data_IF_023798940003
#
_entry.id   IF_023798940003
#
_cell.length_a   1.000
_cell.length_b   1.000
_cell.length_c   1.000
_cell.angle_alpha   90.00
_cell.angle_beta   90.00
_cell.angle_gamma   90.00
#
_symmetry.space_group_name_H-M   'P 1'
#
loop_
_entity.id
_entity.type
_entity.pdbx_description
1 polymer ?
#
# COMPACT_ATOMS: atom_id res chain seq x y z
N UNK A 1 7.65 51.55 -28.64
CA UNK A 1 7.90 50.63 -29.50
C UNK A 1 8.56 49.44 -28.80
N UNK A 2 9.81 49.49 -28.24
CA UNK A 2 10.87 48.75 -27.85
C UNK A 2 9.88 47.67 -26.34
N UNK A 3 9.22 48.20 -25.80
CA UNK A 3 8.87 48.07 -24.36
C UNK A 3 7.14 47.19 -25.14
N UNK A 4 6.54 47.70 -25.75
CA UNK A 4 5.21 46.62 -26.28
C UNK A 4 5.96 45.47 -27.21
N UNK A 5 7.32 45.28 -27.87
CA UNK A 5 7.66 44.15 -28.57
C UNK A 5 8.53 42.91 -27.06
N UNK A 6 9.16 43.75 -26.15
CA UNK A 6 9.12 42.54 -25.12
C UNK A 6 8.26 41.74 -24.60
N UNK A 7 7.03 42.93 -24.27
CA UNK A 7 5.95 42.30 -23.42
C UNK A 7 5.20 41.20 -24.41
N UNK A 8 5.07 41.84 -25.61
CA UNK A 8 4.73 40.74 -26.62
C UNK A 8 5.34 39.36 -27.21
N UNK A 9 6.72 39.77 -26.89
CA UNK A 9 7.51 38.15 -26.64
C UNK A 9 7.27 37.72 -25.20
N UNK A 10 7.38 37.95 -24.38
CA UNK A 10 6.76 37.46 -23.21
C UNK A 10 5.16 36.59 -23.11
N UNK A 11 4.13 37.35 -23.34
CA UNK A 11 3.37 37.11 -23.70
C UNK A 11 3.08 35.54 -25.02
N UNK A 12 3.92 36.04 -25.38
CA UNK A 12 3.71 34.24 -26.74
C UNK A 12 4.73 33.37 -25.80
N UNK A 13 5.71 33.89 -25.21
CA UNK A 13 6.49 32.74 -24.70
C UNK A 13 5.45 32.05 -23.69
N UNK A 14 4.82 33.02 -22.80
CA UNK A 14 3.88 32.62 -21.52
C UNK A 14 2.31 31.50 -22.29
N UNK A 15 1.99 32.31 -23.85
CA UNK A 15 1.24 31.29 -24.11
C UNK A 15 1.65 29.92 -24.90
N UNK A 16 2.68 30.09 -24.80
CA UNK A 16 2.73 28.95 -25.45
C UNK A 16 3.39 27.66 -23.93
N UNK A 17 3.85 28.15 -23.42
CA UNK A 17 4.14 27.05 -21.84
C UNK A 17 2.59 26.98 -21.40
N UNK A 18 1.87 27.66 -21.95
CA UNK A 18 0.48 27.26 -21.17
C UNK A 18 -0.05 25.78 -21.84
N UNK A 19 0.39 25.79 -23.29
CA UNK A 19 -0.42 24.33 -23.75
C UNK A 19 -0.12 23.54 -22.94
N UNK A 20 -0.89 22.92 -22.60
CA UNK A 20 -1.04 21.38 -21.95
C UNK A 20 -0.19 20.31 -22.56
N UNK A 21 0.24 19.09 -21.68
CA UNK A 21 0.98 18.25 -22.51
C UNK A 21 0.18 16.89 -22.69
N UNK A 22 0.14 16.45 -24.01
CA UNK A 22 -0.45 15.23 -24.78
C UNK A 22 -0.68 13.87 -23.76
N UNK A 23 0.45 14.15 -22.67
CA UNK A 23 0.78 12.79 -22.17
C UNK A 23 0.34 12.36 -20.71
N UNK A 24 -0.32 13.11 -19.91
CA UNK A 24 -0.98 12.44 -18.58
C UNK A 24 -2.60 12.64 -18.87
N UNK A 25 -2.79 10.59 -19.71
CA UNK A 25 -3.73 10.58 -19.34
C UNK A 25 -3.71 9.95 -17.83
N UNK A 26 -5.16 10.44 -17.11
CA UNK A 26 -5.85 9.52 -15.53
C UNK A 26 -5.95 8.82 -16.20
N UNK A 27 -5.69 6.91 -16.22
CA UNK A 27 -6.59 6.06 -16.47
C UNK A 27 -7.65 5.96 -15.13
N UNK A 28 -9.15 6.16 -15.27
CA UNK A 28 -9.82 5.94 -14.25
C UNK A 28 -10.55 4.85 -14.94
N UNK A 29 -10.16 3.25 -13.71
CA UNK A 29 -11.21 2.42 -14.62
C UNK A 29 -12.74 2.91 -14.76
N UNK A 30 -13.41 2.67 -15.82
CA UNK A 30 -14.47 2.91 -16.67
C UNK A 30 -15.75 2.06 -14.76
N UNK A 31 -15.11 1.01 -15.10
CA UNK A 31 -16.21 -0.49 -14.84
C UNK A 31 -14.83 -0.77 -13.18
N UNK A 32 -14.46 -0.32 -12.03
CA UNK A 32 -14.11 -0.47 -11.04
C UNK A 32 -15.37 -0.60 -10.10
N UNK A 33 -15.87 -1.87 -10.59
CA UNK A 33 -17.19 -2.66 -10.09
C UNK A 33 -16.86 -3.47 -8.81
N UNK A 34 -17.59 -3.00 -7.81
CA UNK A 34 -17.45 -3.18 -6.25
C UNK A 34 -17.03 -4.83 -6.37
N UNK A 35 -16.41 -5.72 -6.96
CA UNK A 35 -16.38 -7.06 -7.44
C UNK A 35 -15.84 -8.34 -6.35
N UNK A 36 -15.46 -7.80 -5.61
CA UNK A 36 -14.83 -8.90 -4.53
C UNK A 36 -14.50 -8.12 -3.26
N UNK A 37 -13.53 -6.87 -2.94
CA UNK A 37 -13.40 -6.52 -1.58
C UNK A 37 -14.52 -5.35 -1.42
N UNK A 38 -15.42 -4.44 -2.15
CA UNK A 38 -16.43 -3.81 -1.86
C UNK A 38 -17.24 -5.02 -1.32
N UNK A 39 -17.62 -6.56 -1.46
CA UNK A 39 -18.41 -7.01 -0.93
C UNK A 39 -17.85 -7.62 0.09
N UNK A 40 -16.40 -7.36 0.31
CA UNK A 40 -15.84 -7.74 1.90
C UNK A 40 -16.46 -6.88 2.84
N UNK A 41 -16.50 -5.69 2.73
CA UNK A 41 -16.53 -4.57 3.07
C UNK A 41 -17.88 -4.25 3.56
N UNK A 42 -18.63 -4.56 2.26
CA UNK A 42 -20.45 -4.99 3.25
C UNK A 42 -20.43 -5.59 4.39
N UNK A 43 -20.42 -6.90 4.02
CA UNK A 43 -20.57 -8.41 4.67
C UNK A 43 -20.11 -7.72 6.28
N UNK A 44 -18.88 -7.12 5.88
CA UNK A 44 -18.06 -6.72 7.81
C UNK A 44 -19.15 -5.72 7.83
N UNK A 45 -19.72 -4.70 7.25
CA UNK A 45 -20.79 -3.48 7.97
C UNK A 45 -21.62 -3.93 8.07
N UNK A 46 -22.30 -4.70 7.51
CA UNK A 46 -23.98 -5.91 7.88
C UNK A 46 -23.35 -6.53 9.48
N UNK A 47 -22.42 -7.38 9.00
CA UNK A 47 -21.50 -8.01 10.20
C UNK A 47 -22.02 -7.02 11.69
N UNK A 48 -21.03 -5.86 11.48
CA UNK A 48 -20.77 -5.10 12.58
C UNK A 48 -21.89 -4.63 13.92
N UNK A 49 -22.80 -4.41 12.55
CA UNK A 49 -24.68 -3.69 12.71
C UNK A 49 -25.27 -4.78 13.21
N UNK A 50 -25.11 -5.94 12.97
CA UNK A 50 -25.78 -7.35 13.74
C UNK A 50 -25.66 -7.80 14.33
N UNK A 51 -24.41 -7.69 14.97
CA UNK A 51 -23.64 -8.21 16.59
C UNK A 51 -23.92 -6.99 17.22
N UNK A 52 -23.53 -6.03 17.08
CA UNK A 52 -23.74 -4.91 18.38
C UNK A 52 -25.17 -4.90 18.93
N UNK A 53 -26.30 -5.03 17.80
CA UNK A 53 -27.76 -5.39 18.73
C UNK A 53 -27.82 -6.86 19.68
N UNK A 54 -27.03 -7.48 19.22
CA UNK A 54 -27.25 -8.69 20.35
C UNK A 54 -26.20 -8.90 21.29
N UNK A 55 -26.50 -9.33 22.55
CA UNK A 55 -26.25 -9.97 23.94
C UNK A 55 -24.76 -10.20 23.65
N UNK A 56 -23.86 -9.90 24.69
CA UNK A 56 -22.70 -9.71 24.71
C UNK A 56 -22.25 -11.61 25.32
N UNK A 57 -23.02 -12.33 25.73
CA UNK A 57 -23.49 -13.86 25.73
C UNK A 57 -23.55 -14.48 24.30
N UNK A 58 -24.40 -13.94 23.56
CA UNK A 58 -24.87 -14.30 22.32
C UNK A 58 -23.78 -14.03 21.06
N UNK A 59 -23.10 -12.81 21.45
CA UNK A 59 -21.30 -12.19 20.79
C UNK A 59 -20.04 -13.33 21.05
N UNK A 60 -19.88 -13.49 22.26
CA UNK A 60 -18.98 -14.68 22.59
C UNK A 60 -19.35 -15.94 21.99
N UNK A 61 -20.82 -16.65 22.18
CA UNK A 61 -21.46 -17.93 21.95
C UNK A 61 -21.23 -18.21 19.96
N UNK A 62 -21.41 -16.78 19.71
CA UNK A 62 -21.02 -16.82 17.87
C UNK A 62 -19.44 -16.84 17.58
N UNK A 63 -18.59 -15.97 18.62
CA UNK A 63 -17.17 -15.88 18.16
C UNK A 63 -16.61 -17.37 18.09
N UNK A 64 -16.97 -17.62 19.77
CA UNK A 64 -16.28 -19.19 19.54
C UNK A 64 -16.72 -20.39 18.70
N UNK A 65 -18.12 -20.41 18.27
CA UNK A 65 -18.86 -20.88 16.68
C UNK A 65 -17.88 -21.17 15.56
N UNK A 66 -18.12 -19.78 15.41
CA UNK A 66 -16.87 -19.40 13.95
C UNK A 66 -15.33 -19.67 14.15
N UNK A 67 -14.85 -19.86 15.00
CA UNK A 67 -13.33 -19.58 15.70
C UNK A 67 -13.02 -21.34 15.43
N UNK A 68 -14.14 -21.89 16.33
CA UNK A 68 -13.90 -23.34 16.03
C UNK A 68 -13.82 -23.88 14.75
N UNK A 69 -15.32 -24.05 14.31
CA UNK A 69 -15.33 -23.94 12.58
C UNK A 69 -13.88 -23.96 11.52
N UNK A 70 -13.43 -22.45 11.88
CA UNK A 70 -12.23 -21.80 11.15
C UNK A 70 -11.25 -23.01 11.36
N UNK A 71 -10.91 -22.90 12.87
CA UNK A 71 -10.00 -23.89 13.06
C UNK A 71 -9.83 -25.37 12.41
N UNK A 72 -11.37 -25.69 12.41
CA UNK A 72 -11.19 -27.20 11.87
C UNK A 72 -11.49 -27.14 10.13
N UNK A 73 -11.13 -26.04 9.69
CA UNK A 73 -10.92 -26.14 8.22
C UNK A 73 -9.49 -25.83 7.83
N UNK A 74 -9.21 -24.61 8.73
CA UNK A 74 -7.42 -24.56 8.68
C UNK A 74 -6.89 -25.92 9.01
N UNK A 75 -7.18 -26.97 10.09
CA UNK A 75 -6.44 -28.13 10.04
C UNK A 75 -6.99 -29.17 9.22
N UNK A 76 -7.78 -28.83 7.91
CA UNK A 76 -8.02 -29.52 7.02
C UNK A 76 -7.01 -28.81 5.79
N UNK A 77 -6.92 -27.88 5.65
CA UNK A 77 -6.36 -27.28 4.64
C UNK A 77 -4.54 -27.75 4.83
N UNK A 78 -4.38 -28.21 5.97
CA UNK A 78 -2.90 -28.41 6.21
C UNK A 78 -2.51 -30.02 5.69
N UNK A 79 -3.24 -30.27 5.36
CA UNK A 79 -3.56 -31.69 5.10
C UNK A 79 -3.77 -32.13 3.54
N UNK A 80 -4.42 -31.35 2.86
CA UNK A 80 -4.75 -31.40 1.48
C UNK A 80 -4.32 -30.51 0.96
N UNK A 81 -3.99 -30.34 -0.38
CA UNK A 81 -3.80 -29.60 -1.26
C UNK A 81 -4.93 -28.99 -1.94
N UNK A 82 -5.35 -27.67 -2.42
CA UNK A 82 -6.86 -26.94 -3.06
C UNK A 82 -6.37 -25.94 -4.12
N UNK A 83 -6.96 -26.61 -4.96
CA UNK A 83 -7.21 -25.74 -6.12
C UNK A 83 -7.78 -23.90 -5.68
N UNK A 84 -7.61 -22.83 -6.27
CA UNK A 84 -8.03 -21.76 -6.61
C UNK A 84 -9.46 -21.51 -6.44
N UNK A 85 -9.97 -22.25 -7.07
CA UNK A 85 -12.01 -22.71 -7.34
C UNK A 85 -12.48 -23.33 -5.79
N UNK A 86 -11.71 -23.79 -4.93
CA UNK A 86 -12.19 -25.15 -3.90
C UNK A 86 -12.92 -24.00 -3.22
N UNK A 87 -14.57 -24.85 -3.00
CA UNK A 87 -15.41 -23.51 -1.97
C UNK A 87 -14.95 -23.72 -0.29
N UNK A 88 -14.06 -24.42 -0.36
CA UNK A 88 -13.35 -24.24 1.13
C UNK A 88 -12.62 -23.32 1.57
N UNK A 89 -12.26 -22.42 0.67
CA UNK A 89 -11.32 -21.08 0.84
C UNK A 89 -12.33 -20.23 0.71
N UNK A 90 -13.22 -19.91 0.04
CA UNK A 90 -14.56 -19.50 0.02
C UNK A 90 -15.84 -19.23 1.31
N UNK A 91 -15.59 -20.72 2.18
CA UNK A 91 -16.06 -20.69 3.52
C UNK A 91 -15.08 -20.48 4.55
N UNK A 92 -13.83 -20.57 4.45
CA UNK A 92 -12.51 -20.02 5.09
C UNK A 92 -12.72 -18.39 5.44
N UNK A 93 -12.74 -17.56 4.36
CA UNK A 93 -13.42 -16.33 4.07
C UNK A 93 -14.10 -15.91 4.82
N UNK A 94 -15.55 -16.63 5.06
CA UNK A 94 -16.66 -16.62 5.40
C UNK A 94 -16.92 -15.89 6.81
N UNK A 95 -16.25 -17.28 7.55
CA UNK A 95 -15.74 -17.17 8.80
C UNK A 95 -14.76 -16.00 8.67
N UNK A 96 -13.64 -15.61 8.35
CA UNK A 96 -12.67 -14.26 8.86
C UNK A 96 -13.68 -13.47 8.70
N UNK A 97 -14.62 -13.32 7.95
CA UNK A 97 -15.34 -12.06 7.89
C UNK A 97 -16.24 -12.13 8.87
N UNK A 98 -16.79 -12.89 9.24
CA UNK A 98 -17.80 -13.47 10.64
C UNK A 98 -17.06 -12.68 12.14
N UNK A 99 -15.72 -13.29 12.06
CA UNK A 99 -14.83 -13.35 12.97
C UNK A 99 -13.94 -11.79 13.42
N UNK A 100 -14.51 -10.54 11.92
CA UNK A 100 -13.37 -9.21 12.34
C UNK A 100 -14.29 -8.84 12.89
N UNK A 101 -15.97 -9.23 12.66
CA UNK A 101 -17.07 -7.76 13.68
C UNK A 101 -17.04 -8.45 14.77
N UNK A 102 -16.61 -9.62 15.39
CA UNK A 102 -17.06 -10.50 16.37
C UNK A 102 -15.92 -10.04 17.81
N UNK A 103 -14.58 -10.34 16.71
CA UNK A 103 -13.56 -10.20 17.53
C UNK A 103 -13.50 -8.00 17.61
N UNK A 104 -13.89 -7.72 17.37
CA UNK A 104 -13.99 -5.90 17.54
C UNK A 104 -14.93 -5.51 18.65
N UNK A 105 -15.98 -6.44 18.82
CA UNK A 105 -17.08 -6.51 19.89
C UNK A 105 -16.85 -7.69 20.61
N UNK A 106 -16.06 -8.45 21.51
CA UNK A 106 -15.79 -9.17 22.33
C UNK A 106 -14.83 -9.24 22.53
N UNK A 107 -14.13 -8.47 24.03
CA UNK A 107 -13.05 -8.22 24.75
C UNK A 107 -12.38 -9.18 24.76
N UNK A 108 -10.74 -9.25 24.70
CA UNK A 108 -9.80 -10.24 25.02
C UNK A 108 -9.55 -10.94 23.70
N UNK A 109 -10.86 -11.21 22.34
CA UNK A 109 -10.24 -11.75 21.01
C UNK A 109 -9.45 -11.76 20.57
N UNK A 110 -9.07 -10.32 19.90
CA UNK A 110 -8.35 -9.79 18.77
C UNK A 110 -7.17 -10.49 18.85
N UNK A 111 -6.48 -10.82 19.85
CA UNK A 111 -4.70 -11.37 19.69
C UNK A 111 -5.11 -12.96 18.91
N UNK A 112 -6.34 -13.65 19.70
CA UNK A 112 -6.54 -14.89 18.78
C UNK A 112 -7.02 -15.01 17.49
N UNK A 113 -7.74 -14.09 16.99
CA UNK A 113 -8.31 -13.52 15.96
C UNK A 113 -7.42 -13.35 15.05
N UNK A 114 -6.01 -12.41 15.49
CA UNK A 114 -5.04 -12.38 14.60
C UNK A 114 -3.55 -13.43 14.47
N UNK A 115 -4.03 -14.51 15.37
CA UNK A 115 -3.31 -15.64 14.98
C UNK A 115 -4.31 -16.77 13.91
N UNK A 116 -5.38 -16.71 13.89
CA UNK A 116 -6.07 -17.84 12.92
C UNK A 116 -5.77 -16.70 11.79
N UNK A 117 -5.72 -15.01 11.70
CA UNK A 117 -5.67 -15.06 10.28
C UNK A 117 -4.49 -14.55 9.85
N UNK A 118 -3.30 -14.88 10.55
CA UNK A 118 -2.02 -14.94 9.98
C UNK A 118 -1.57 -16.79 9.70
N UNK A 119 -2.49 -17.39 10.66
CA UNK A 119 -2.58 -18.89 9.82
C UNK A 119 -2.83 -19.08 8.44
N UNK A 120 -4.20 -18.63 8.28
CA UNK A 120 -4.90 -18.63 6.98
C UNK A 120 -4.43 -17.84 5.93
N UNK A 121 -3.20 -16.72 6.04
CA UNK A 121 -2.05 -16.53 5.22
C UNK A 121 -1.31 -17.37 5.05
N UNK A 122 -0.48 -17.62 6.01
CA UNK A 122 0.27 -18.63 5.47
C UNK A 122 0.03 -19.92 5.09
N UNK A 123 -1.06 -20.12 5.54
CA UNK A 123 -1.89 -21.64 4.86
C UNK A 123 -1.86 -21.17 3.23
N UNK A 124 -2.24 -20.29 3.20
CA UNK A 124 -2.67 -19.79 1.43
C UNK A 124 -1.48 -19.82 0.72
N UNK A 125 -0.15 -19.08 1.24
CA UNK A 125 1.39 -18.72 0.58
C UNK A 125 1.73 -20.42 0.47
N UNK A 126 0.97 -21.23 1.38
CA UNK A 126 1.72 -22.67 1.17
C UNK A 126 1.06 -23.16 0.02
N UNK A 127 -0.47 -22.79 0.08
CA UNK A 127 -1.36 -23.59 -1.06
C UNK A 127 -1.03 -23.12 -2.54
N UNK A 128 -0.32 -21.72 -2.60
CA UNK A 128 -0.45 -20.91 -3.52
C UNK A 128 0.65 -21.57 -4.45
N UNK A 129 1.58 -22.17 -4.05
CA UNK A 129 3.30 -22.81 -4.18
C UNK A 129 2.95 -24.03 -5.29
N UNK A 130 1.46 -24.40 -5.58
CA UNK A 130 0.65 -25.63 -6.35
C UNK A 130 -0.04 -24.99 -7.04
N UNK A 131 -0.32 -23.80 -7.23
CA UNK A 131 -1.30 -22.97 -8.07
C UNK A 131 -0.07 -22.94 -9.69
N UNK A 132 -1.44 -22.49 -10.58
CA UNK A 132 -0.74 -22.13 -11.74
C UNK A 132 -0.33 -20.29 -11.37
N UNK A 133 0.53 -19.96 -11.25
CA UNK A 133 1.00 -18.43 -11.21
C UNK A 133 0.94 -17.73 -12.36
N UNK A 134 0.71 -18.41 -13.41
CA UNK A 134 -0.06 -18.21 -15.08
C UNK A 134 -1.02 -17.49 -15.17
N UNK A 135 -1.78 -18.14 -14.34
CA UNK A 135 -3.47 -18.14 -14.39
C UNK A 135 -3.77 -16.14 -13.73
N UNK A 136 -4.52 -15.74 -14.28
CA UNK A 136 -4.93 -14.60 -13.61
C UNK A 136 -5.89 -14.64 -12.60
N UNK A 137 -6.38 -15.97 -12.92
CA UNK A 137 -7.69 -16.38 -11.80
C UNK A 137 -6.70 -16.39 -10.99
N UNK A 138 -5.95 -17.86 -10.53
CA UNK A 138 -5.11 -18.04 -9.29
C UNK A 138 -4.45 -17.08 -8.82
N UNK A 139 -4.37 -16.02 -9.44
CA UNK A 139 -3.24 -14.65 -8.51
C UNK A 139 -4.44 -13.45 -8.38
N UNK A 140 -5.68 -13.99 -8.84
CA UNK A 140 -6.80 -12.82 -8.06
C UNK A 140 -7.46 -13.20 -7.08
N UNK A 141 -7.46 -14.76 -6.96
CA UNK A 141 -8.48 -15.72 -5.97
C UNK A 141 -6.90 -15.29 -4.56
N UNK A 142 -5.75 -15.47 -4.67
CA UNK A 142 -4.53 -15.40 -3.85
C UNK A 142 -4.48 -14.10 -3.80
N UNK A 143 -4.56 -12.85 -4.78
CA UNK A 143 -4.75 -11.28 -3.84
C UNK A 143 -6.12 -11.51 -3.05
N UNK A 144 -7.30 -11.83 -3.13
CA UNK A 144 -8.17 -11.88 -2.62
C UNK A 144 -8.05 -12.46 -1.14
N UNK A 145 -7.96 -13.77 -1.42
CA UNK A 145 -7.60 -14.00 -0.06
C UNK A 145 -6.84 -13.32 1.08
N UNK A 146 -5.97 -13.25 0.48
CA UNK A 146 -4.18 -12.73 1.32
C UNK A 146 -4.86 -11.19 2.22
N UNK A 147 -5.30 -10.21 1.45
CA UNK A 147 -6.17 -8.93 1.56
C UNK A 147 -7.21 -9.06 2.46
N UNK A 148 -8.14 -9.85 2.03
CA UNK A 148 -9.11 -10.20 2.83
C UNK A 148 -8.80 -10.55 3.96
N UNK A 149 -7.70 -11.21 3.86
CA UNK A 149 -7.70 -11.58 5.39
C UNK A 149 -6.76 -10.62 6.47
N UNK A 150 -6.16 -10.12 5.73
CA UNK A 150 -5.40 -8.57 6.56
C UNK A 150 -6.51 -7.06 6.81
N UNK A 151 -7.22 -6.93 5.86
CA UNK A 151 -8.47 -6.15 5.79
C UNK A 151 -9.12 -6.58 6.99
N UNK A 152 -9.39 -8.02 7.31
CA UNK A 152 -10.71 -8.40 8.44
C UNK A 152 -9.87 -8.32 9.35
N UNK A 153 -8.42 -8.18 10.37
CA UNK A 153 -7.47 -8.43 11.15
C UNK A 153 -7.52 -6.70 11.50
N UNK A 154 -7.40 -5.86 10.25
CA UNK A 154 -7.00 -4.37 10.66
C UNK A 154 -8.54 -3.72 10.71
N UNK A 155 -9.26 -4.26 10.28
CA UNK A 155 -11.03 -3.71 10.90
C UNK A 155 -11.08 -3.92 12.24
N UNK A 156 -11.06 -5.22 12.43
CA UNK A 156 -11.45 -5.82 14.30
C UNK A 156 -10.41 -4.72 14.69
N UNK A 157 -8.92 -4.66 14.17
CA UNK A 157 -8.22 -3.83 15.39
C UNK A 157 -8.46 -2.18 15.71
N UNK A 158 -9.29 -1.75 14.31
CA UNK A 158 -9.33 -0.13 14.37
C UNK A 158 -10.77 -0.15 15.28
N UNK A 159 -11.99 -0.91 15.33
CA UNK A 159 -12.93 -1.26 15.56
C UNK A 159 -12.73 -1.65 17.13
N UNK A 160 -11.74 -2.20 17.99
CA UNK A 160 -11.69 -2.93 19.12
C UNK A 160 -10.85 -2.03 19.91
N UNK A 161 -10.11 -0.48 19.76
CA UNK A 161 -9.79 1.03 20.12
C UNK A 161 -8.92 0.36 20.81
N UNK A 162 -7.64 -1.00 20.71
CA UNK A 162 -6.63 -1.27 20.81
C UNK A 162 -5.33 -0.33 20.29
N UNK A 163 -4.76 0.54 21.14
CA UNK A 163 -3.61 1.66 21.47
C UNK A 163 -2.17 1.13 20.73
N UNK A 164 -2.02 -0.12 21.04
CA UNK A 164 -1.13 -0.46 21.26
C UNK A 164 -0.29 -0.98 20.07
N UNK A 165 0.97 -1.01 19.31
CA UNK A 165 1.64 -1.68 18.39
C UNK A 165 1.81 -3.07 18.48
N UNK A 166 0.73 -3.71 17.64
CA UNK A 166 0.97 -4.99 17.39
C UNK A 166 1.93 -5.81 16.91
N UNK A 167 2.72 -6.57 17.57
CA UNK A 167 3.81 -7.46 16.18
C UNK A 167 3.03 -8.72 16.00
N UNK A 168 3.18 -9.11 14.91
CA UNK A 168 3.34 -10.84 15.00
C UNK A 168 4.42 -10.91 14.54
N UNK A 169 4.49 -12.18 14.88
CA UNK A 169 6.00 -12.77 15.09
C UNK A 169 6.05 -14.13 14.25
N UNK A 170 6.18 -14.41 12.85
CA UNK A 170 6.19 -16.21 13.12
C UNK A 170 7.17 -16.06 13.54
N UNK A 171 7.05 -17.74 13.98
CA UNK A 171 7.98 -18.37 15.08
C UNK A 171 8.78 -18.61 13.76
N UNK A 172 10.43 -18.00 13.51
CA UNK A 172 11.06 -18.27 12.63
C UNK A 172 13.02 -18.45 13.61
N UNK A 173 13.11 -19.70 13.40
CA UNK A 173 14.87 -20.15 13.73
C UNK A 173 15.60 -18.86 13.33
N UNK A 174 16.50 -18.47 14.11
CA UNK A 174 17.60 -17.34 14.18
C UNK A 174 18.70 -18.48 13.16
N UNK A 175 19.19 -17.44 12.24
CA UNK A 175 20.08 -17.51 11.27
C UNK A 175 21.02 -16.76 12.20
N UNK A 176 22.65 -17.18 12.01
CA UNK A 176 23.84 -16.57 12.38
C UNK A 176 24.36 -15.40 12.11
N UNK A 177 23.56 -14.72 11.06
CA UNK A 177 23.37 -13.15 11.04
C UNK A 177 22.03 -12.40 11.01
N UNK A 178 21.29 -12.56 12.26
CA UNK A 178 20.15 -12.29 12.54
C UNK A 178 20.54 -10.95 13.85
N UNK A 179 19.50 -9.94 13.48
CA UNK A 179 19.05 -8.96 14.53
C UNK A 179 17.89 -8.90 15.25
N UNK A 180 17.99 -8.62 16.78
CA UNK A 180 16.14 -8.74 17.25
C UNK A 180 16.15 -7.72 17.80
N UNK A 181 14.73 -7.18 17.49
CA UNK A 181 14.28 -5.69 17.91
C UNK A 181 13.05 -6.16 18.27
N UNK A 182 12.36 -5.64 19.42
CA UNK A 182 10.66 -6.26 19.58
C UNK A 182 10.63 -7.62 19.41
N UNK A 183 11.31 -8.61 20.13
CA UNK A 183 11.59 -10.12 19.52
C UNK A 183 11.54 -10.73 18.73
N UNK A 184 11.29 -9.70 17.70
CA UNK A 184 11.56 -10.36 15.76
C UNK A 184 12.63 -10.17 15.63
N UNK A 185 12.97 -11.52 15.07
CA UNK A 185 14.47 -11.55 14.67
C UNK A 185 14.58 -11.27 12.88
N UNK A 186 15.26 -9.87 12.95
CA UNK A 186 15.54 -9.63 11.25
C UNK A 186 16.72 -10.26 10.43
N UNK A 187 16.74 -10.61 9.28
CA UNK A 187 17.73 -11.30 8.51
C UNK A 187 18.15 -10.16 7.30
N UNK A 188 19.54 -10.84 7.09
CA UNK A 188 19.85 -9.64 6.10
C UNK A 188 18.87 -10.43 4.18
N UNK A 189 18.43 -9.44 4.03
CA UNK A 189 17.75 -9.35 2.34
C UNK A 189 15.96 -9.96 2.84
N UNK A 190 15.81 -9.70 3.85
CA UNK A 190 14.38 -9.62 4.17
C UNK A 190 13.62 -8.41 3.62
N UNK A 191 12.44 -8.10 2.58
CA UNK A 191 11.89 -7.21 2.49
C UNK A 191 10.72 -6.79 3.15
N UNK A 192 11.04 -5.27 3.37
CA UNK A 192 9.92 -5.15 4.27
C UNK A 192 8.64 -4.13 2.66
N UNK A 193 7.56 -4.69 2.69
CA UNK A 193 6.23 -4.10 2.51
C UNK A 193 5.99 -3.10 3.37
N UNK A 194 5.62 -1.96 2.89
CA UNK A 194 4.61 -0.94 3.99
C UNK A 194 3.77 0.13 3.44
N UNK A 195 3.20 0.47 3.91
CA UNK A 195 2.37 2.03 4.00
C UNK A 195 2.98 3.01 4.34
N UNK A 196 3.64 4.40 3.28
CA UNK A 196 4.34 5.46 3.80
C UNK A 196 3.06 6.32 4.59
N UNK A 197 3.76 7.42 5.28
CA UNK A 197 2.39 8.18 6.08
C UNK A 197 1.73 8.85 5.38
N UNK A 198 0.82 9.47 5.94
CA UNK A 198 -0.62 10.26 5.24
C UNK A 198 0.01 11.75 4.37
N UNK A 199 1.30 11.80 4.77
CA UNK A 199 1.55 13.04 3.71
C UNK A 199 2.64 12.49 2.84
N UNK A 200 2.88 11.66 2.42
CA UNK A 200 3.60 11.12 1.14
C UNK A 200 2.92 10.29 -0.02
N UNK A 201 1.76 9.87 0.49
CA UNK A 201 0.62 8.78 0.13
C UNK A 201 -0.02 9.35 -1.32
N UNK A 202 0.12 10.74 -2.10
CA UNK A 202 -0.04 10.79 -3.25
C UNK A 202 0.50 10.54 -4.57
N UNK A 203 1.72 10.37 -4.75
CA UNK A 203 2.59 10.16 -5.63
C UNK A 203 2.27 8.58 -6.11
N UNK A 204 1.77 7.41 -5.31
CA UNK A 204 1.26 6.25 -5.57
C UNK A 204 0.21 5.95 -5.89
N UNK A 205 -0.03 5.35 -6.39
CA UNK A 205 -1.31 4.85 -7.20
C UNK A 205 -2.49 5.02 -6.24
N UNK A 206 -3.51 5.38 -6.38
CA UNK A 206 -4.52 5.64 -5.38
C UNK A 206 -5.50 4.05 -5.79
N UNK A 207 -5.74 2.87 -4.36
CA UNK A 207 -6.09 1.81 -4.73
C UNK A 207 -7.40 1.84 -3.86
N UNK A 208 -8.52 2.19 -5.17
CA UNK A 208 -10.27 2.56 -4.24
C UNK A 208 -10.47 1.70 -3.44
N UNK A 209 -10.29 0.38 -3.65
CA UNK A 209 -11.04 -0.51 -2.62
C UNK A 209 -9.72 -1.25 -1.58
N UNK A 210 -8.81 -0.43 -1.36
CA UNK A 210 -7.59 -1.35 -1.12
C UNK A 210 -7.03 0.08 0.00
N UNK A 211 -7.68 0.11 1.15
CA UNK A 211 -7.00 1.83 2.24
C UNK A 211 -5.76 1.49 2.72
N UNK A 212 -5.25 -0.16 2.68
CA UNK A 212 -3.79 -0.11 3.67
C UNK A 212 -3.02 -1.05 2.88
N UNK A 213 -3.06 -1.07 1.64
CA UNK A 213 -1.96 -2.34 0.32
C UNK A 213 -0.45 -1.61 0.83
N UNK A 214 0.44 -2.31 0.69
CA UNK A 214 1.75 -1.74 0.78
C UNK A 214 2.00 -0.77 -0.51
N UNK A 215 2.28 -0.21 -0.22
CA UNK A 215 2.62 0.87 -1.56
C UNK A 215 4.02 1.19 -1.67
N UNK A 216 5.34 0.82 -0.63
CA UNK A 216 6.46 1.27 -0.93
C UNK A 216 7.10 -0.36 -0.41
N UNK A 217 8.17 -0.23 -0.46
CA UNK A 217 9.61 -1.76 -0.44
C UNK A 217 10.64 -0.92 0.54
N UNK A 218 11.61 -1.99 0.84
CA UNK A 218 12.53 -1.97 1.60
C UNK A 218 13.55 -2.93 2.11
N UNK A 219 14.62 -3.04 2.35
CA UNK A 219 15.39 -4.09 2.47
C UNK A 219 16.13 -3.94 3.36
N UNK A 220 16.41 -4.83 4.10
CA UNK A 220 16.77 -5.34 5.59
C UNK A 220 18.27 -5.59 5.31
N UNK A 221 19.63 -4.97 6.15
CA UNK A 221 21.08 -4.87 6.10
C UNK A 221 21.16 -4.72 7.75
N UNK A 222 21.54 -5.82 7.69
CA UNK A 222 22.63 -6.01 9.16
C UNK A 222 24.30 -6.00 8.94
N UNK A 223 24.66 -5.18 10.41
CA UNK A 223 25.96 -4.98 9.86
C UNK A 223 26.29 -5.06 11.39
N UNK A 224 27.22 -5.31 11.51
CA UNK A 224 27.91 -5.70 13.00
C UNK A 224 26.67 -5.75 14.37
N UNK A 225 25.68 -7.04 13.94
CA UNK A 225 24.29 -6.76 14.64
C UNK A 225 22.93 -5.48 14.71
N UNK A 226 23.90 -4.62 14.01
CA UNK A 226 23.00 -3.46 14.17
C UNK A 226 21.75 -3.84 12.63
N UNK A 227 20.29 -3.43 12.64
CA UNK A 227 19.94 -4.00 11.19
C UNK A 227 19.42 -1.87 11.02
N UNK A 228 19.03 -2.51 9.90
CA UNK A 228 19.13 -1.03 9.34
C UNK A 228 18.32 -1.10 8.04
N UNK A 229 16.98 -0.44 7.39
CA UNK A 229 15.95 -0.63 6.64
C UNK A 229 16.74 0.31 5.19
N UNK A 230 16.95 -0.07 4.17
CA UNK A 230 17.32 0.57 2.96
C UNK A 230 15.96 0.76 1.98
N UNK A 231 15.98 1.88 1.53
CA UNK A 231 14.78 2.36 0.83
C UNK A 231 14.65 3.35 0.29
N UNK A 232 14.35 3.65 -0.73
CA UNK A 232 14.24 4.89 -2.13
C UNK A 232 13.25 6.12 -1.16
N UNK A 233 14.10 6.89 -0.35
CA UNK A 233 12.79 8.42 -0.03
C UNK A 233 12.62 9.15 -1.30
N UNK A 234 11.14 9.56 -1.43
CA UNK A 234 10.63 10.51 -2.49
C UNK A 234 11.80 11.59 -2.60
N UNK A 235 12.34 12.28 -1.74
CA UNK A 235 12.91 13.43 -1.57
C UNK A 235 14.63 13.20 -1.61
N UNK A 236 15.00 12.41 -1.04
CA UNK A 236 16.17 11.85 -0.81
C UNK A 236 16.96 10.80 -1.70
N UNK A 237 16.09 10.01 -2.10
CA UNK A 237 16.35 9.35 -3.32
C UNK A 237 16.50 7.81 -2.34
N UNK A 238 17.58 7.08 -2.70
CA UNK A 238 18.07 5.74 -2.05
C UNK A 238 18.88 5.91 -0.36
N UNK A 239 17.69 5.66 0.55
CA UNK A 239 18.82 5.95 1.79
C UNK A 239 18.50 4.50 2.62
N UNK A 240 19.67 4.85 3.88
CA UNK A 240 19.63 3.97 5.02
C UNK A 240 19.40 4.43 6.18
N UNK A 241 18.49 4.08 6.68
CA UNK A 241 18.10 3.95 8.33
C UNK A 241 18.02 2.94 9.23
N UNK A 242 18.48 3.48 10.36
CA UNK A 242 18.26 2.32 11.66
C UNK A 242 16.90 1.44 11.59
N UNK A 243 16.24 0.70 11.56
CA UNK A 243 15.25 -0.49 11.61
C UNK A 243 14.29 0.48 12.98
N UNK A 244 14.34 0.99 13.78
CA UNK A 244 13.98 1.29 15.05
C UNK A 244 13.08 2.76 14.94
N UNK A 245 14.24 3.62 13.93
CA UNK A 245 13.74 4.82 13.32
C UNK A 245 12.74 4.68 12.41
N UNK A 246 12.87 3.24 11.75
CA UNK A 246 12.32 3.18 10.22
C UNK A 246 10.66 3.15 10.78
N UNK A 247 11.14 1.84 11.99
CA UNK A 247 9.12 1.34 12.30
C UNK A 247 8.61 2.72 12.61
N UNK A 248 8.92 3.14 13.89
CA UNK A 248 8.89 4.35 14.98
C UNK A 248 7.94 5.49 13.98
N UNK A 249 8.99 6.26 12.81
CA UNK A 249 8.66 7.58 12.72
C UNK A 249 8.68 7.16 10.65
N UNK A 250 8.90 6.11 10.54
CA UNK A 250 8.69 6.46 8.57
C UNK A 250 7.59 5.31 8.01
N UNK A 251 7.59 3.65 8.45
CA UNK A 251 6.89 2.74 8.43
C UNK A 251 5.71 2.34 9.78
N UNK A 252 4.96 2.71 10.22
CA UNK A 252 4.73 2.34 11.62
C UNK A 252 3.71 1.58 10.94
N UNK A 253 3.46 0.96 9.83
CA UNK A 253 2.85 -0.73 9.66
C UNK A 253 3.33 -0.97 8.43
N UNK A 254 3.70 -2.34 8.35
CA UNK A 254 4.60 -2.84 7.64
C UNK A 254 4.02 -4.43 7.93
N UNK A 255 4.52 -5.17 6.71
CA UNK A 255 4.69 -6.54 6.54
C UNK A 255 6.64 -6.80 6.21
N UNK A 256 7.13 -7.60 7.18
CA UNK A 256 8.33 -8.79 6.64
C UNK A 256 8.33 -9.56 5.94
N UNK A 257 8.71 -10.01 4.65
CA UNK A 257 8.77 -10.86 3.91
C UNK A 257 10.05 -11.48 3.40
N UNK A 258 10.31 -12.87 4.02
CA UNK A 258 11.52 -13.26 3.95
C UNK A 258 11.69 -14.56 2.76
N UNK A 259 12.44 -14.84 2.06
CA UNK A 259 12.54 -15.62 0.98
C UNK A 259 12.73 -16.76 1.80
N UNK A 260 11.75 -17.84 0.96
CA UNK A 260 11.56 -19.33 1.33
C UNK A 260 13.31 -20.32 0.96
N UNK A 261 13.45 -20.58 2.39
CA UNK A 261 14.79 -21.45 2.10
C UNK A 261 14.68 -22.87 1.62
N UNK A 262 13.08 -22.79 0.88
CA UNK A 262 12.90 -24.72 0.14
C UNK A 262 13.03 -24.25 -1.30
N UNK A 263 13.34 -22.71 -2.02
CA UNK A 263 13.17 -22.90 -3.14
C UNK A 263 14.65 -22.79 -3.91
N UNK A 264 14.73 -23.27 -4.78
CA UNK A 264 16.01 -24.03 -5.71
C UNK A 264 16.95 -23.06 -5.77
N UNK A 265 16.47 -21.50 -5.76
CA UNK A 265 17.62 -20.39 -5.95
C UNK A 265 18.48 -20.69 -4.86
N UNK A 266 17.66 -20.70 -3.68
CA UNK A 266 18.02 -20.70 -1.90
C UNK A 266 18.60 -22.05 -1.73
N UNK A 267 18.90 -23.10 -2.20
CA UNK A 267 19.42 -23.85 -2.48
C UNK A 267 20.71 -24.32 -2.84
N UNK A 268 20.53 -23.53 -4.13
CA UNK A 268 21.90 -23.23 -4.58
C UNK A 268 22.84 -22.60 -4.17
N UNK A 269 22.42 -21.26 -3.71
CA UNK A 269 22.82 -20.16 -3.14
C UNK A 269 22.17 -19.39 -1.63
N UNK A 270 22.47 -20.39 -0.46
CA UNK A 270 21.66 -20.13 0.44
C UNK A 270 22.39 -18.65 1.09
N UNK A 271 23.14 -17.95 0.27
CA UNK A 271 23.67 -16.21 0.77
C UNK A 271 23.29 -15.15 0.38
N UNK A 272 21.98 -16.19 -0.73
CA UNK A 272 21.15 -14.88 -2.17
C UNK A 272 20.65 -13.81 -1.10
N UNK A 273 20.09 -13.66 -0.19
CA UNK A 273 19.22 -12.90 0.77
C UNK A 273 20.34 -11.79 0.93
N UNK A 274 21.32 -12.02 2.00
CA UNK A 274 22.56 -11.52 2.47
C UNK A 274 23.43 -10.80 0.76
N UNK A 275 23.51 -11.29 -0.08
CA UNK A 275 24.07 -10.63 -1.35
C UNK A 275 23.26 -9.53 -1.85
N UNK A 276 21.72 -10.40 -2.20
CA UNK A 276 21.14 -8.87 -2.65
C UNK A 276 20.95 -7.57 -1.76
N UNK A 277 20.82 -7.75 -0.49
CA UNK A 277 20.94 -6.96 0.33
C UNK A 277 22.38 -5.89 0.52
N UNK A 278 23.22 -6.42 0.27
CA UNK A 278 24.61 -5.83 0.34
C UNK A 278 24.48 -5.13 -1.02
N UNK A 279 23.87 -5.38 -2.33
CA UNK A 279 24.36 -4.95 -2.98
C UNK A 279 23.30 -3.07 -3.20
N UNK A 280 22.31 -3.51 -2.01
CA UNK A 280 21.09 -2.65 -2.13
C UNK A 280 22.04 -1.46 -1.47
N UNK A 281 22.75 -2.22 -0.32
CA UNK A 281 23.45 -1.11 0.86
C UNK A 281 24.68 -0.82 -0.09
N UNK A 282 25.44 -1.49 -0.83
CA UNK A 282 26.56 -0.70 -1.71
C UNK A 282 25.90 0.51 -2.74
N UNK A 283 24.73 0.02 -3.19
CA UNK A 283 24.16 1.35 -4.05
C UNK A 283 23.56 2.42 -3.10
N UNK A 284 23.62 2.27 -2.22
CA UNK A 284 22.75 3.45 -1.38
C UNK A 284 24.00 4.31 -0.74
N UNK A 285 25.04 3.70 -0.33
CA UNK A 285 26.93 4.07 -0.32
C UNK A 285 27.19 4.98 -1.01
N UNK A 286 26.93 4.34 -2.37
CA UNK A 286 27.63 5.40 -3.41
C UNK A 286 26.26 6.81 -3.72
N UNK A 287 25.32 6.87 -3.29
CA UNK A 287 25.07 7.91 -3.23
C UNK A 287 24.08 8.51 -4.49
N UNK A 288 24.34 7.93 -5.68
CA UNK A 288 23.84 7.93 -6.51
C UNK A 288 22.32 7.66 -7.13
N UNK A 289 21.21 7.16 -6.46
CA UNK A 289 20.13 6.85 -7.27
C UNK A 289 18.99 7.98 -6.59
N UNK A 290 18.75 8.30 -7.45
CA UNK A 290 17.08 9.10 -7.37
C UNK A 290 15.74 8.13 -7.03
N UNK A 291 14.45 8.79 -6.50
CA UNK A 291 13.34 8.43 -6.67
C UNK A 291 12.81 8.26 -8.39
N UNK A 292 11.86 7.27 -8.78
CA UNK A 292 11.65 7.41 -10.17
C UNK A 292 10.31 7.77 -10.25
N UNK A 293 9.63 9.05 -10.44
CA UNK A 293 8.27 8.87 -10.46
C UNK A 293 7.70 8.92 -11.60
N UNK A 294 8.60 8.60 -12.76
CA UNK A 294 8.11 7.84 -14.26
C UNK A 294 7.61 6.66 -13.75
N UNK A 295 8.41 5.82 -13.19
CA UNK A 295 8.02 4.28 -13.39
C UNK A 295 8.48 3.42 -14.60
N UNK A 296 10.00 4.46 -14.94
CA UNK A 296 10.61 4.28 -16.54
C UNK A 296 11.61 3.12 -15.95
N UNK A 297 11.24 1.70 -15.89
CA UNK A 297 12.11 0.68 -16.25
C UNK A 297 14.07 0.56 -17.20
N UNK A 298 13.54 1.77 -17.95
CA UNK A 298 14.92 1.64 -18.59
C UNK A 298 15.43 2.96 -18.31
N UNK A 299 15.59 3.79 -17.06
CA UNK A 299 16.42 4.47 -16.97
C UNK A 299 17.16 3.83 -15.56
N UNK A 300 18.31 4.47 -15.75
CA UNK A 300 19.55 3.56 -15.21
C UNK A 300 20.04 4.19 -13.97
N UNK A 301 19.20 6.04 -14.03
CA UNK A 301 20.24 6.64 -13.00
C UNK A 301 18.70 6.93 -11.76
N UNK A 302 17.64 6.79 -12.07
CA UNK A 302 16.41 6.64 -11.20
C UNK A 302 15.65 5.08 -11.15
N UNK A 303 15.68 4.91 -10.00
CA UNK A 303 15.19 3.52 -9.00
C UNK A 303 13.33 3.85 -8.69
N UNK A 304 12.53 2.94 -8.49
CA UNK A 304 11.25 2.82 -7.74
C UNK A 304 11.04 1.89 -6.91
N UNK A 305 10.89 1.38 -5.55
CA UNK A 305 10.57 0.52 -4.89
C UNK A 305 10.82 -0.98 -5.35
N UNK A 306 10.40 -1.23 -5.81
CA UNK A 306 9.51 -2.74 -6.86
C UNK A 306 11.27 -3.28 -7.47
N UNK A 307 11.90 -2.00 -8.31
CA UNK A 307 12.94 -2.21 -9.04
C UNK A 307 14.13 -2.49 -8.34
N UNK A 308 14.35 -1.53 -7.50
CA UNK A 308 15.64 -1.75 -6.53
C UNK A 308 15.85 -2.92 -6.34
N UNK A 309 14.65 -3.57 -5.26
CA UNK A 309 14.33 -4.61 -4.92
C UNK A 309 14.57 -5.90 -5.54
N UNK A 310 13.75 -5.96 -6.77
CA UNK A 310 13.98 -7.19 -8.22
C UNK A 310 15.12 -7.31 -8.56
N UNK A 311 15.73 -5.96 -9.18
CA UNK A 311 17.20 -5.89 -9.74
C UNK A 311 18.29 -6.28 -9.07
N UNK A 312 18.11 -6.39 -7.18
CA UNK A 312 19.37 -6.75 -6.32
C UNK A 312 19.07 -8.34 -6.35
N UNK A 313 17.96 -8.90 -6.55
CA UNK A 313 17.91 -10.59 -6.57
C UNK A 313 17.90 -11.06 -7.99
N UNK A 314 17.73 -10.42 -9.13
CA UNK A 314 18.08 -10.59 -10.20
C UNK A 314 19.46 -10.76 -10.66
N UNK A 315 20.36 -10.08 -9.70
CA UNK A 315 21.59 -9.70 -10.01
C UNK A 315 22.50 -11.40 -9.06
N UNK A 316 21.67 -11.50 -8.10
CA UNK A 316 21.97 -13.14 -7.45
C UNK A 316 21.65 -14.34 -8.03
N UNK A 317 20.74 -14.40 -9.62
CA UNK A 317 20.42 -15.57 -10.06
C UNK A 317 18.60 -15.62 -9.53
N UNK A 318 18.16 -14.46 -8.66
CA UNK A 318 16.93 -14.90 -8.92
C UNK A 318 15.47 -13.65 -9.80
N UNK A 319 15.11 -14.04 -10.54
CA UNK A 319 13.50 -13.57 -11.24
C UNK A 319 12.38 -12.85 -10.44
N UNK A 320 12.38 -12.26 -9.25
CA UNK A 320 10.87 -11.79 -8.76
C UNK A 320 9.97 -12.12 -9.94
N UNK A 321 8.87 -12.41 -9.10
CA UNK A 321 7.45 -12.14 -10.12
C UNK A 321 6.69 -11.07 -10.13
N UNK A 322 6.24 -10.41 -11.43
CA UNK A 322 5.88 -9.06 -11.31
C UNK A 322 4.66 -9.22 -12.28
N UNK A 323 3.62 -8.22 -12.56
CA UNK A 323 2.13 -8.38 -12.68
C UNK A 323 1.41 -9.87 -12.29
N UNK A 324 1.67 -10.00 -10.96
CA UNK A 324 0.82 -11.34 -10.64
C UNK A 324 -1.13 -10.89 -11.32
N UNK A 325 -1.20 -9.66 -10.95
CA UNK A 325 -2.57 -9.54 -11.04
C UNK A 325 -2.79 -8.57 -12.20
N UNK A 326 -4.27 -8.28 -12.87
CA UNK A 326 -4.70 -7.48 -13.80
C UNK A 326 -5.20 -5.78 -13.52
N UNK A 327 -4.41 -5.01 -13.51
CA UNK A 327 -5.11 -3.53 -12.32
C UNK A 327 -5.62 -2.80 -12.97
N UNK A 328 -6.05 -2.80 -14.34
CA UNK A 328 -6.99 -2.04 -15.03
C UNK A 328 -8.25 -1.51 -14.24
N UNK A 329 -8.13 -2.49 -13.35
CA UNK A 329 -9.79 -2.13 -12.78
C UNK A 329 -9.78 -1.35 -10.61
N UNK A 330 -8.03 -1.37 -10.29
CA UNK A 330 -7.40 -0.71 -9.31
C UNK A 330 -7.11 0.26 -8.89
N UNK A 331 -5.97 0.74 -9.86
CA UNK A 331 -5.09 1.81 -9.48
C UNK A 331 -5.94 2.87 -10.44
N UNK A 332 -5.57 4.24 -9.75
CA UNK A 332 -5.41 5.41 -10.47
C UNK A 332 -4.10 6.22 -10.11
N UNK A 333 -3.75 6.30 -11.95
CA UNK A 333 -2.17 6.43 -12.10
C UNK A 333 -2.22 8.09 -12.47
N UNK A 334 -1.33 8.92 -11.77
CA UNK A 334 -0.77 10.20 -12.84
C UNK A 334 0.74 10.29 -13.02
N UNK A 335 0.27 10.15 -14.29
CA UNK A 335 1.81 10.87 -15.16
C UNK A 335 3.05 9.14 -15.16
N UNK A 336 2.72 8.24 -14.79
CA UNK A 336 3.45 7.32 -14.78
C UNK A 336 3.17 6.67 -16.21
N UNK A 337 4.56 5.62 -16.79
CA UNK A 337 4.77 4.83 -17.72
C UNK A 337 4.85 3.78 -17.64
N UNK A 338 4.99 3.20 -16.46
CA UNK A 338 4.83 1.71 -16.37
C UNK A 338 3.85 1.93 -14.78
N UNK A 339 2.94 1.82 -14.44
CA UNK A 339 1.96 1.61 -13.91
C UNK A 339 1.83 0.12 -13.42
N UNK A 340 2.28 -0.59 -13.73
CA UNK A 340 2.18 -1.88 -13.77
C UNK A 340 3.41 -2.78 -12.68
N UNK A 341 3.69 -1.86 -11.94
CA UNK A 341 4.65 -2.29 -10.59
C UNK A 341 4.13 -1.80 -9.68
N UNK A 342 3.30 -2.44 -8.67
CA UNK A 342 2.91 -1.90 -6.98
C UNK A 342 3.97 -2.87 -6.44
N UNK A 343 4.29 -2.32 -5.42
CA UNK A 343 5.20 -2.49 -4.39
C UNK A 343 4.27 -4.18 -3.70
N UNK A 344 3.27 -3.76 -3.55
CA UNK A 344 2.19 -5.18 -2.49
C UNK A 344 1.65 -6.72 -3.14
N UNK A 345 2.41 -6.43 -4.62
CA UNK A 345 2.68 -7.59 -5.40
C UNK A 345 3.81 -8.49 -5.07
N UNK A 346 4.73 -8.36 -3.91
CA UNK A 346 5.89 -8.79 -3.34
C UNK A 346 5.20 -9.52 -1.96
N UNK A 347 4.08 -9.43 -1.66
CA UNK A 347 3.36 -10.41 -0.72
C UNK A 347 2.83 -11.20 -1.55
N UNK A 348 2.48 -11.56 -2.68
CA UNK A 348 1.51 -12.29 -3.08
C UNK A 348 2.32 -13.37 -3.78
N UNK A 349 3.63 -13.07 -4.02
CA UNK A 349 5.36 -13.83 -4.78
C UNK A 349 5.07 -15.19 -4.14
N UNK A 350 4.65 -16.45 -4.29
CA UNK A 350 4.86 -17.82 -3.78
C UNK A 350 6.92 -17.89 -3.11
N UNK A 351 7.42 -17.11 -3.49
CA UNK A 351 8.93 -17.29 -2.98
C UNK A 351 8.68 -16.92 -1.46
N UNK A 352 8.15 -15.83 -1.01
CA UNK A 352 8.09 -15.16 0.06
C UNK A 352 7.41 -15.67 1.02
N UNK A 353 7.69 -15.45 2.40
CA UNK A 353 6.96 -16.07 3.46
C UNK A 353 6.46 -14.93 4.42
N UNK A 354 5.23 -14.43 4.97
CA UNK A 354 5.41 -13.54 5.78
C UNK A 354 6.11 -13.85 7.28
N UNK A 355 6.93 -13.49 7.66
CA UNK A 355 7.75 -13.68 8.54
C UNK A 355 6.93 -12.76 10.38
N UNK A 356 7.14 -11.64 10.11
CA UNK A 356 6.39 -10.38 10.98
C UNK A 356 5.41 -9.31 10.18
N UNK A 357 4.85 -8.90 11.15
CA UNK A 357 3.83 -7.43 10.77
C UNK A 357 3.65 -6.77 12.33
N UNK A 358 3.13 -5.66 11.82
CA UNK A 358 3.37 -4.61 12.65
C UNK A 358 2.03 -3.31 12.32
N UNK A 359 1.43 -2.83 13.51
CA UNK A 359 0.23 -2.16 13.00
C UNK A 359 -0.16 -1.59 14.15
N UNK A 360 -0.55 -0.14 13.93
CA UNK A 360 -1.16 0.79 14.61
C UNK A 360 -2.35 1.64 14.44
N UNK A 361 -3.23 1.02 14.88
CA UNK A 361 -4.63 1.30 14.62
C UNK A 361 -4.74 2.58 14.32
N UNK A 362 -4.58 3.70 15.30
CA UNK A 362 -4.63 5.02 14.65
C UNK A 362 -4.42 5.23 13.11
N UNK A 363 -3.32 4.76 13.10
CA UNK A 363 -2.90 5.12 11.27
C UNK A 363 -3.23 4.38 10.36
N UNK A 364 -3.74 3.01 11.02
CA UNK A 364 -4.84 2.48 9.74
C UNK A 364 -6.16 3.26 9.55
N UNK A 365 -6.61 3.50 10.56
CA UNK A 365 -8.02 4.40 10.18
C UNK A 365 -7.92 6.12 9.91
N UNK A 366 -6.47 6.37 9.83
CA UNK A 366 -6.05 8.01 9.20
C UNK A 366 -5.82 7.43 7.89
N UNK A 367 -5.09 6.53 7.78
CA UNK A 367 -5.01 5.98 6.08
C UNK A 367 -6.44 5.59 5.52
N UNK A 368 -6.80 5.07 5.85
CA UNK A 368 -8.42 4.18 5.23
C UNK A 368 -9.42 5.94 5.11
N UNK A 369 -9.44 7.17 6.07
CA UNK A 369 -10.16 8.55 5.55
C UNK A 369 -8.99 9.21 5.03
N UNK A 370 -7.99 9.08 4.34
CA UNK A 370 -6.96 9.45 3.36
C UNK A 370 -8.05 8.81 2.29
N UNK A 371 -7.36 7.44 1.69
CA UNK A 371 -7.81 6.84 0.69
C UNK A 371 -9.51 7.19 0.30
N UNK A 372 -10.21 7.01 1.37
CA UNK A 372 -11.55 7.53 1.37
C UNK A 372 -11.84 8.85 0.40
N UNK A 373 -11.04 9.98 1.21
CA UNK A 373 -11.04 11.70 0.70
C UNK A 373 -10.68 11.26 -0.90
N UNK A 374 -9.45 10.55 -0.55
CA UNK A 374 -8.63 10.65 -2.78
C UNK A 374 -9.56 9.91 -3.40
N UNK A 375 -9.77 8.56 -2.89
CA UNK A 375 -11.33 7.79 -4.13
C UNK A 375 -12.42 8.73 -4.01
N UNK A 376 -12.97 9.29 -3.23
CA UNK A 376 -13.97 10.30 -3.53
C UNK A 376 -13.59 11.35 -4.61
N UNK A 377 -12.53 11.99 -4.56
CA UNK A 377 -12.21 13.09 -5.62
C UNK A 377 -11.82 12.71 -6.84
N UNK A 378 -11.44 11.50 -7.13
CA UNK A 378 -10.75 11.17 -8.28
C UNK A 378 -12.51 10.46 -8.96
N UNK A 379 -13.45 9.82 -7.89
CA UNK A 379 -14.64 9.28 -9.06
C UNK A 379 -15.20 10.95 -9.16
N UNK A 380 -15.24 12.09 -8.63
CA UNK A 380 -16.13 13.74 -8.86
C UNK A 380 -15.46 14.51 -10.21
N UNK A 381 -14.14 13.81 -10.31
CA UNK A 381 -13.42 14.85 -11.06
C UNK A 381 -12.26 14.27 -12.02
N UNK A 382 -12.10 14.49 -13.15
CA UNK A 382 -11.63 14.40 -14.24
C UNK A 382 -9.96 15.03 -13.99
N UNK A 383 -8.94 14.18 -14.91
CA UNK A 383 -7.58 14.97 -15.01
C UNK A 383 -7.72 16.59 -15.11
N UNK A 384 -8.80 16.61 -16.27
CA UNK A 384 -8.32 17.99 -16.93
C UNK A 384 -9.43 19.12 -15.23
N UNK A 385 -10.06 18.59 -14.56
CA UNK A 385 -10.94 19.53 -13.69
C UNK A 385 -9.61 20.07 -13.28
N UNK A 386 -8.26 19.64 -12.48
CA UNK A 386 -7.28 19.85 -12.01
C UNK A 386 -6.44 21.00 -12.91
N UNK A 387 -6.10 20.81 -14.10
CA UNK A 387 -5.25 21.57 -15.16
C UNK A 387 -5.94 23.19 -15.00
N UNK A 388 -4.98 23.83 -14.48
CA UNK A 388 -4.80 25.68 -14.33
C UNK A 388 -3.50 25.90 -15.44
N UNK A 389 -4.47 26.29 -16.68
CA UNK A 389 -3.83 26.83 -17.75
C UNK A 389 -2.77 28.37 -17.49
N UNK A 390 -3.06 28.92 -16.26
CA UNK A 390 -2.15 29.88 -15.80
C UNK A 390 -1.61 29.59 -14.87
N UNK A 391 -0.93 28.41 -14.60
CA UNK A 391 -0.33 28.33 -13.91
C UNK A 391 0.61 27.11 -13.91
N UNK A 392 0.45 26.71 -15.12
CA UNK A 392 1.24 26.01 -16.12
C UNK A 392 2.75 26.69 -16.52
N UNK A 393 2.16 27.87 -17.15
CA UNK A 393 3.87 28.28 -17.14
C UNK A 393 5.14 28.70 -15.75
N UNK A 394 4.28 28.99 -14.43
CA UNK A 394 5.04 28.70 -13.56
C UNK A 394 5.88 27.39 -13.34
N UNK A 395 5.35 26.85 -13.82
CA UNK A 395 5.61 25.26 -13.21
C UNK A 395 6.24 24.42 -14.08
N UNK A 396 6.43 25.27 -15.35
CA UNK A 396 7.53 24.81 -16.61
C UNK A 396 8.62 25.32 -16.20
N UNK A 397 8.74 26.71 -15.82
CA UNK A 397 9.98 27.59 -15.62
C UNK A 397 10.57 27.15 -14.22
N UNK A 398 9.83 26.56 -13.23
CA UNK A 398 10.11 25.63 -11.48
C UNK A 398 10.60 24.17 -12.54
N UNK A 399 10.17 23.28 -13.56
CA UNK A 399 11.08 22.10 -14.24
C UNK A 399 12.20 22.54 -14.90
N UNK A 400 11.98 23.53 -15.48
CA UNK A 400 13.30 23.97 -16.42
C UNK A 400 14.51 24.20 -15.27
N UNK A 401 14.74 25.31 -14.44
CA UNK A 401 14.86 25.37 -13.10
C UNK A 401 15.58 23.46 -12.78
N UNK A 402 14.57 23.00 -12.47
CA UNK A 402 14.93 22.04 -12.14
C UNK A 402 16.00 20.72 -12.61
N UNK A 403 16.18 20.86 -13.63
CA UNK A 403 16.90 20.13 -14.68
C UNK A 403 18.31 20.69 -14.46
N UNK A 404 18.44 22.20 -14.19
CA UNK A 404 19.57 22.67 -13.94
C UNK A 404 20.21 22.88 -12.77
N UNK A 405 19.27 22.69 -11.68
CA UNK A 405 19.37 22.43 -10.19
C UNK A 405 19.80 20.89 -10.33
N UNK A 406 19.70 19.84 -10.78
CA UNK A 406 19.77 18.50 -10.77
C UNK A 406 21.83 18.40 -11.34
N UNK A 407 22.08 19.35 -12.57
CA UNK A 407 23.36 19.21 -13.19
C UNK A 407 24.29 19.20 -12.08
N UNK A 408 23.79 20.18 -10.91
CA UNK A 408 24.56 20.59 -9.82
C UNK A 408 24.05 20.40 -8.31
N UNK A 409 23.79 19.17 -8.71
CA UNK A 409 23.39 18.36 -7.25
C UNK A 409 22.20 19.30 -6.26
N UNK A 410 21.77 20.51 -6.41
CA UNK A 410 21.09 21.30 -5.75
C UNK A 410 19.26 20.28 -5.84
N UNK A 411 18.84 20.88 -4.36
CA UNK A 411 17.92 20.49 -4.61
C UNK A 411 16.58 21.03 -5.68
N UNK A 412 16.30 19.72 -6.47
CA UNK A 412 15.24 20.14 -7.48
C UNK A 412 13.55 20.76 -6.69
N UNK A 413 12.91 21.70 -7.13
CA UNK A 413 11.80 21.87 -6.73
C UNK A 413 10.42 21.32 -7.72
N UNK A 414 10.52 20.64 -8.94
CA UNK A 414 9.78 20.03 -9.47
C UNK A 414 10.79 18.17 -9.65
N UNK A 415 10.74 17.56 -8.71
CA UNK A 415 11.62 16.11 -9.17
C UNK A 415 11.78 15.40 -10.76
N UNK A 416 12.97 15.37 -10.72
CA UNK A 416 13.07 13.86 -11.99
C UNK A 416 12.74 12.63 -12.27
N UNK A 417 11.84 13.34 -13.52
CA UNK A 417 10.94 12.06 -13.58
C UNK A 417 9.38 12.49 -13.68
N UNK A 418 8.76 14.12 -12.82
CA UNK A 418 7.93 14.07 -12.80
C UNK A 418 7.48 15.30 -14.09
N UNK A 419 6.84 15.66 -14.77
CA UNK A 419 6.28 16.84 -15.88
C UNK A 419 5.66 17.97 -14.84
N UNK A 420 6.14 19.25 -15.35
CA UNK A 420 5.35 20.37 -14.96
C UNK A 420 3.78 20.18 -14.46
N UNK A 421 3.53 19.39 -15.44
CA UNK A 421 1.77 19.40 -15.25
C UNK A 421 1.37 18.49 -13.93
N UNK A 422 2.11 17.43 -14.25
CA UNK A 422 2.31 16.13 -13.41
C UNK A 422 2.11 16.55 -11.76
N UNK A 423 3.06 17.59 -11.41
CA UNK A 423 3.24 18.40 -10.31
C UNK A 423 2.18 19.23 -10.03
N UNK A 424 1.74 20.16 -11.27
CA UNK A 424 0.52 21.10 -11.11
C UNK A 424 -0.44 20.26 -10.35
N UNK A 425 -0.89 19.17 -10.80
CA UNK A 425 -1.91 18.01 -10.76
C UNK A 425 -2.04 17.92 -9.57
N UNK A 426 -0.53 17.29 -8.61
CA UNK A 426 -0.69 16.92 -7.88
C UNK A 426 -0.89 17.72 -6.66
N UNK A 427 -0.18 19.33 -7.00
CA UNK A 427 -0.57 20.11 -5.89
C UNK A 427 -1.75 20.60 -5.47
N UNK A 428 -2.47 20.90 -7.18
CA UNK A 428 -4.09 20.78 -6.97
C UNK A 428 -4.98 19.79 -5.62
N UNK A 429 -4.87 18.50 -6.39
CA UNK A 429 -5.46 17.46 -5.63
C UNK A 429 -5.00 17.35 -4.26
N UNK A 430 -3.58 17.40 -3.70
CA UNK A 430 -3.26 17.25 -2.55
C UNK A 430 -3.87 18.09 -1.78
N UNK A 431 -3.96 20.01 -2.07
CA UNK A 431 -4.65 20.68 -1.47
C UNK A 431 -6.01 20.61 -1.52
N UNK A 432 -6.88 19.85 -2.12
CA UNK A 432 -8.27 19.54 -2.38
C UNK A 432 -8.49 18.43 -1.31
N UNK A 433 -7.25 17.46 -1.34
CA UNK A 433 -7.57 15.74 -0.31
C UNK A 433 -7.62 16.85 1.18
N UNK A 434 -6.53 17.73 1.50
CA UNK A 434 -6.63 17.88 2.61
C UNK A 434 -7.79 18.89 3.23
N UNK A 435 -8.35 19.42 1.97
CA UNK A 435 -9.82 20.36 2.56
C UNK A 435 -10.64 19.17 2.74
N UNK A 436 -10.98 17.96 2.10
CA UNK A 436 -11.75 17.17 1.91
C UNK A 436 -11.42 15.83 3.06
N UNK A 437 -10.11 15.96 3.38
CA UNK A 437 -10.24 15.23 4.65
C UNK A 437 -10.76 15.78 6.09
N UNK A 438 -10.23 17.30 5.86
CA UNK A 438 -10.67 18.09 7.20
C UNK A 438 -12.24 17.69 7.77
N UNK A 439 -13.16 18.27 6.43
CA UNK A 439 -14.66 18.38 6.33
C UNK A 439 -15.07 16.74 6.86
N UNK A 440 -14.32 15.92 6.11
CA UNK A 440 -14.71 14.25 6.45
C UNK A 440 -14.48 14.04 7.71
N UNK A 441 -13.51 14.22 8.68
CA UNK A 441 -12.84 14.13 10.27
C UNK A 441 -14.16 14.49 11.12
N UNK A 442 -14.96 15.92 10.69
CA UNK A 442 -15.49 16.64 11.21
C UNK A 442 -16.93 16.00 11.11
N UNK A 443 -17.35 15.39 10.07
CA UNK A 443 -18.31 15.00 9.82
C UNK A 443 -18.78 13.40 10.55
N UNK A 444 -17.63 12.44 10.39
CA UNK A 444 -17.56 11.38 10.96
C UNK A 444 -17.38 11.69 12.50
N UNK A 445 -16.65 12.31 13.21
CA UNK A 445 -16.94 12.83 14.15
C UNK A 445 -18.21 13.21 14.91
N UNK A 446 -19.30 13.56 14.09
CA UNK A 446 -20.34 13.15 14.94
C UNK A 446 -21.33 12.05 14.46
N UNK A 447 -21.07 11.06 13.68
CA UNK A 447 -21.58 10.08 13.53
C UNK A 447 -21.23 9.04 14.44
N UNK A 448 -19.21 8.87 14.50
CA UNK A 448 -19.02 8.39 15.54
C UNK A 448 -19.45 8.72 17.54
N UNK A 449 -19.51 9.70 17.43
CA UNK A 449 -20.06 9.76 18.79
C UNK A 449 -21.54 9.37 19.06
N UNK A 450 -22.55 9.15 17.65
CA UNK A 450 -23.99 8.80 17.36
C UNK A 450 -23.73 7.04 17.88
N UNK A 451 -23.29 6.76 17.15
CA UNK A 451 -22.84 5.10 16.81
C UNK A 451 -22.07 4.48 18.04
N UNK A 452 -21.23 5.53 18.76
CA UNK A 452 -20.33 4.50 19.85
C UNK A 452 -19.19 3.68 19.31
N UNK A 453 -18.83 3.95 17.38
CA UNK A 453 -18.47 2.87 17.32
C UNK A 453 -17.15 3.76 16.18
N UNK A 454 -16.10 3.47 15.25
CA UNK A 454 -15.07 4.30 14.63
C UNK A 454 -16.49 3.85 13.29
N UNK A 455 -16.04 4.36 12.36
CA UNK A 455 -16.75 4.41 10.59
C UNK A 455 -16.05 3.35 10.17
N UNK A 456 -16.80 3.03 8.89
CA UNK A 456 -16.44 2.05 8.57
C UNK A 456 -15.56 1.94 7.27
N UNK A 457 -14.80 1.57 6.36
CA UNK A 457 -14.31 2.30 5.59
C UNK A 457 -15.35 2.97 4.15
N UNK A 458 -16.05 1.94 4.24
CA UNK A 458 -17.60 1.95 3.53
C UNK A 458 -18.50 3.58 4.07
N UNK A 459 -18.86 3.75 5.28
CA UNK A 459 -18.86 4.58 5.56
C UNK A 459 -18.26 5.98 5.34
N UNK A 460 -17.17 6.04 5.48
CA UNK A 460 -16.04 6.96 5.28
C UNK A 460 -16.19 7.00 3.22
N UNK A 461 -16.01 6.81 2.97
CA UNK A 461 -15.77 6.80 1.06
C UNK A 461 -17.67 7.42 0.85
N UNK A 462 -18.77 6.87 1.48
CA UNK A 462 -19.77 7.43 1.46
C UNK A 462 -19.71 8.48 1.98
N UNK A 463 -19.10 8.79 2.85
CA UNK A 463 -19.49 10.84 3.12
C UNK A 463 -18.79 11.25 2.45
N UNK A 464 -17.36 10.63 2.18
CA UNK A 464 -16.23 11.55 1.41
C UNK A 464 -17.22 12.18 0.05
N UNK A 465 -17.95 10.73 -0.34
CA UNK A 465 -18.66 11.32 -1.89
C UNK A 465 -19.82 12.32 -1.21
N UNK A 466 -20.67 11.93 -0.95
CA UNK A 466 -21.61 13.31 -0.22
C UNK A 466 -20.75 14.68 -0.15
N UNK A 467 -20.02 14.75 0.24
CA UNK A 467 -19.04 16.32 0.66
C UNK A 467 -18.74 16.91 -0.61
N UNK A 468 -18.23 15.54 -1.48
CA UNK A 468 -17.62 16.26 -2.69
C UNK A 468 -18.94 16.42 -3.67
N UNK A 469 -20.16 15.32 -3.85
CA UNK A 469 -21.74 16.18 -4.23
C UNK A 469 -21.97 17.41 -4.05
N UNK A 470 -22.08 18.16 -2.39
CA UNK A 470 -22.32 19.06 -1.98
C UNK A 470 -21.20 19.90 -2.59
N UNK A 471 -19.95 19.92 -2.75
CA UNK A 471 -19.63 21.41 -3.23
C UNK A 471 -19.38 21.03 -4.55
N UNK A 472 -20.05 20.42 -5.32
CA UNK A 472 -20.42 20.56 -7.22
C UNK A 472 -21.77 21.36 -7.30
N UNK A 473 -22.53 21.17 -6.26
CA UNK A 473 -23.69 21.77 -6.64
C UNK A 473 -23.95 23.33 -6.06
N UNK A 474 -22.73 23.94 -4.86
CA UNK A 474 -22.82 24.89 -4.41
C UNK A 474 -21.43 25.57 -5.63
N UNK A 475 -20.76 25.11 -6.49
CA UNK A 475 -19.84 25.60 -7.44
C UNK A 475 -20.44 25.69 -8.82
N UNK A 476 -22.06 25.22 -9.28
CA UNK A 476 -22.60 25.89 -10.23
C UNK A 476 -23.21 26.92 -10.16
#
# INVERSE_FOLDING_TARGET
MKIFYKLSVIFILYALLAIPDNRTSIHIPKDSGLTTSGRWWGKFAQNLVKYRITSKQNQAFEYNKHRQLLKKQLDNLLLELTEPDNPKLDSISHHINKLSALASLVPGTIHEFEEDVATWRKLLKYQSRYWDTSSDYANERLFQFIVEGRMAFESALIQSETEEARWHLAKNQPTAHSSTFHNFNFENGDVIAFSSTVKDNFHISVFKELPNVSKRLGSIYINNGQASVIYLDYKKGLIIVPVEEFINDIAPNGIILRLRNDIPEMLRNPALPLLAATTIYEMAAEGTYSYDYGFDIESHSSLFDWELISKAFKQQGLSLEANLFNRNTFAINIGSKNPHLIPFEVELDHRFIIVGEWYHSNLLYENRLLTAATTAIIEHQSHEDFISYFKLPIYRVAKGYSVFAGLFGFNEPIPSGITAQSQLVYDAVSKKQKKLLAQLKTALSSYEKKQQHKATYLKMLQKANEIMTEQKDNSQ
#
